data_IF_466997833486
#
_entry.id   IF_466997833486
#
_cell.length_a   1.000
_cell.length_b   1.000
_cell.length_c   1.000
_cell.angle_alpha   90.00
_cell.angle_beta   90.00
_cell.angle_gamma   90.00
#
_symmetry.space_group_name_H-M   'P 1'
#
loop_
_entity.id
_entity.type
_entity.pdbx_description
1 polymer ?
#
# COMPACT_ATOMS: atom_id res chain seq x y z
N UNK A 1 23.77 -1.57 -1.33
CA UNK A 1 24.84 -1.07 -0.49
C UNK A 1 25.11 -1.83 0.87
N UNK A 2 25.59 -2.79 1.36
CA UNK A 2 26.34 -3.59 2.26
C UNK A 2 26.82 -3.00 3.19
N UNK A 3 26.86 -2.53 4.88
CA UNK A 3 27.69 -2.45 5.54
C UNK A 3 28.33 -3.51 6.26
N UNK A 4 29.65 -3.15 5.88
CA UNK A 4 30.77 -4.57 6.31
C UNK A 4 31.17 -3.75 7.66
N UNK A 5 31.17 -5.34 8.69
CA UNK A 5 32.14 -5.36 10.05
C UNK A 5 33.06 -4.57 9.82
N UNK A 6 33.57 -3.46 10.63
CA UNK A 6 34.50 -2.52 10.71
C UNK A 6 34.86 -1.30 11.92
N UNK A 7 35.34 -1.33 12.58
CA UNK A 7 36.26 -0.55 13.68
C UNK A 7 35.39 0.04 14.65
N UNK A 8 33.96 0.62 14.45
CA UNK A 8 33.04 0.66 15.61
C UNK A 8 31.97 0.18 14.96
N UNK A 9 31.42 -0.81 15.12
CA UNK A 9 30.02 -1.66 15.15
C UNK A 9 29.27 -0.87 15.95
N UNK A 10 28.68 0.41 16.11
CA UNK A 10 27.48 0.64 16.34
C UNK A 10 26.50 -0.12 16.43
N UNK A 11 26.34 -0.52 15.04
CA UNK A 11 25.18 -1.87 14.90
C UNK A 11 25.09 -2.95 16.17
N UNK A 12 26.49 -3.78 16.03
CA UNK A 12 26.46 -4.69 17.34
C UNK A 12 26.24 -3.71 18.25
N UNK A 13 26.46 -2.55 19.14
CA UNK A 13 26.10 -2.37 20.12
C UNK A 13 25.15 -1.65 20.51
N UNK A 14 24.14 -1.31 19.54
CA UNK A 14 22.39 -1.22 19.29
C UNK A 14 22.06 -2.78 19.49
N UNK A 15 22.60 -3.53 18.87
CA UNK A 15 21.74 -4.82 19.02
C UNK A 15 21.86 -5.39 20.35
N UNK A 16 23.13 -5.54 20.90
CA UNK A 16 23.28 -5.79 22.24
C UNK A 16 21.92 -5.38 23.18
N UNK A 17 21.93 -3.23 23.05
CA UNK A 17 21.16 -3.28 23.93
C UNK A 17 19.77 -3.65 23.86
N UNK A 18 19.44 -3.45 22.30
CA UNK A 18 17.85 -4.08 22.23
C UNK A 18 17.73 -5.33 22.94
N UNK A 19 19.02 -6.65 22.33
CA UNK A 19 18.65 -7.60 23.06
C UNK A 19 18.37 -8.16 24.44
N UNK A 20 18.86 -7.31 25.38
CA UNK A 20 19.11 -7.34 26.99
C UNK A 20 17.35 -6.56 27.31
N UNK A 21 17.05 -5.79 26.70
CA UNK A 21 15.85 -5.05 27.69
C UNK A 21 14.79 -5.42 26.52
N UNK A 22 14.94 -6.16 25.56
CA UNK A 22 13.87 -6.77 24.80
C UNK A 22 14.32 -8.36 24.36
N UNK A 23 14.50 -9.09 25.42
CA UNK A 23 14.96 -10.50 25.77
C UNK A 23 13.93 -11.67 24.68
N UNK A 24 12.76 -11.26 24.71
CA UNK A 24 11.82 -12.64 24.01
C UNK A 24 11.68 -11.98 22.70
N UNK A 25 12.00 -10.64 22.07
CA UNK A 25 11.46 -10.02 20.75
C UNK A 25 12.41 -10.82 19.92
N UNK A 26 11.37 -11.68 19.18
CA UNK A 26 11.98 -12.93 17.73
C UNK A 26 12.42 -11.75 16.82
N UNK A 27 12.37 -10.88 16.83
CA UNK A 27 12.64 -9.92 15.35
C UNK A 27 13.76 -9.76 15.73
N UNK A 28 14.21 -8.89 17.02
CA UNK A 28 15.36 -8.12 17.41
C UNK A 28 16.65 -9.94 17.64
N UNK A 29 16.13 -11.01 17.90
CA UNK A 29 17.05 -12.89 18.22
C UNK A 29 17.59 -12.69 16.65
N UNK A 30 16.70 -12.55 15.47
CA UNK A 30 16.21 -12.95 14.08
C UNK A 30 17.53 -11.90 13.65
N UNK A 31 17.48 -10.67 13.96
CA UNK A 31 18.61 -9.53 13.43
C UNK A 31 20.03 -10.04 13.91
N UNK A 32 20.03 -10.33 15.24
CA UNK A 32 21.07 -10.60 15.71
C UNK A 32 21.90 -11.46 14.83
N UNK A 33 20.98 -13.22 14.50
CA UNK A 33 21.91 -14.14 14.41
C UNK A 33 21.97 -13.70 12.77
N UNK A 34 21.29 -13.23 12.21
CA UNK A 34 21.72 -12.39 10.71
C UNK A 34 22.82 -11.41 10.25
N UNK A 35 23.16 -10.77 11.39
CA UNK A 35 24.23 -9.84 11.68
C UNK A 35 25.61 -10.71 12.10
N UNK A 36 25.31 -12.15 12.75
CA UNK A 36 26.31 -12.83 13.34
C UNK A 36 27.21 -13.59 11.96
N UNK A 37 25.74 -13.94 11.06
CA UNK A 37 26.27 -15.09 10.21
C UNK A 37 26.72 -13.98 8.98
N UNK A 38 26.10 -13.19 8.51
CA UNK A 38 26.58 -12.41 7.33
C UNK A 38 27.46 -11.27 7.74
N UNK A 39 27.50 -10.30 8.70
CA UNK A 39 28.42 -9.24 9.19
C UNK A 39 27.70 -8.13 8.62
N UNK A 40 26.13 -8.17 8.16
CA UNK A 40 26.05 -6.92 7.50
C UNK A 40 24.12 -7.13 8.16
N UNK A 41 23.48 -5.95 7.68
CA UNK A 41 22.06 -6.01 7.81
C UNK A 41 21.55 -4.63 6.32
N UNK A 42 20.43 -5.35 6.20
CA UNK A 42 19.65 -4.59 5.09
C UNK A 42 19.18 -3.12 5.41
N UNK A 43 18.68 -2.26 4.93
CA UNK A 43 18.53 -0.91 4.99
C UNK A 43 17.09 -1.01 5.69
N UNK A 44 15.98 -1.77 5.94
CA UNK A 44 14.54 -2.09 6.21
C UNK A 44 15.21 -3.07 7.39
N UNK A 45 16.09 -3.90 8.11
CA UNK A 45 16.28 -4.51 8.94
C UNK A 45 16.64 -3.30 9.52
N UNK A 46 17.63 -2.69 9.48
CA UNK A 46 18.18 -1.48 10.26
C UNK A 46 17.15 -0.22 10.80
N UNK A 47 16.06 0.09 9.95
CA UNK A 47 14.75 0.95 10.31
C UNK A 47 13.86 0.06 11.27
N UNK A 48 13.66 -1.22 10.95
CA UNK A 48 13.42 -2.36 12.42
C UNK A 48 13.96 -2.00 13.67
N UNK A 49 15.29 -2.30 13.25
CA UNK A 49 16.20 -1.77 14.63
C UNK A 49 15.66 -0.65 15.27
N UNK A 50 15.97 0.67 14.50
CA UNK A 50 15.38 1.88 15.12
C UNK A 50 14.25 2.32 15.81
N UNK A 51 13.11 1.33 15.14
CA UNK A 51 12.11 1.66 15.59
C UNK A 51 11.57 0.78 17.20
N UNK A 52 12.58 -0.20 17.21
CA UNK A 52 12.90 -1.17 18.44
C UNK A 52 13.51 -0.45 19.49
N UNK A 53 14.61 0.12 19.04
CA UNK A 53 15.77 1.03 19.76
C UNK A 53 15.55 2.60 19.92
N UNK A 54 14.22 3.31 19.88
CA UNK A 54 13.84 4.24 20.04
C UNK A 54 12.89 4.23 21.21
N UNK A 55 11.73 2.73 21.36
CA UNK A 55 10.97 2.56 22.12
C UNK A 55 11.85 2.45 24.18
N UNK A 56 13.40 2.46 23.70
CA UNK A 56 13.87 1.84 24.67
C UNK A 56 14.79 3.24 25.53
N UNK A 57 14.17 3.42 26.84
CA UNK A 57 14.77 4.35 27.25
C UNK A 57 16.38 4.54 27.56
N UNK A 58 17.15 4.00 27.51
CA UNK A 58 18.59 2.95 28.53
C UNK A 58 19.04 3.45 27.16
N UNK A 59 19.02 3.73 25.76
CA UNK A 59 20.01 3.80 24.63
C UNK A 59 20.32 5.12 24.37
N UNK A 60 22.09 5.66 24.90
CA UNK A 60 22.20 6.40 24.36
C UNK A 60 21.96 7.49 22.86
N UNK A 61 21.44 8.32 23.28
CA UNK A 61 20.99 8.94 21.97
C UNK A 61 22.06 9.39 20.59
N UNK A 62 23.71 9.77 20.96
CA UNK A 62 24.31 9.40 19.90
C UNK A 62 24.61 8.22 18.92
N UNK A 63 23.99 7.05 19.51
CA UNK A 63 24.53 5.89 18.95
C UNK A 63 22.66 5.61 17.73
N UNK A 64 21.88 6.31 18.69
CA UNK A 64 20.31 6.19 17.83
C UNK A 64 20.61 7.22 16.40
N UNK A 65 20.97 8.24 16.56
CA UNK A 65 21.19 9.21 16.16
C UNK A 65 22.31 8.90 14.47
N UNK A 66 23.48 8.02 15.11
CA UNK A 66 24.22 7.31 13.97
C UNK A 66 23.86 6.49 13.42
N UNK A 67 23.12 5.83 13.86
CA UNK A 67 22.11 4.85 13.55
C UNK A 67 20.93 5.12 11.86
N UNK A 68 20.08 6.50 12.52
CA UNK A 68 19.51 7.24 11.78
C UNK A 68 20.04 7.64 10.60
N UNK A 69 21.28 8.21 10.69
CA UNK A 69 21.99 8.90 9.60
C UNK A 69 22.71 7.68 8.84
N UNK A 70 23.05 6.80 9.00
CA UNK A 70 23.16 5.37 8.29
C UNK A 70 22.29 4.84 7.82
N UNK A 71 20.98 4.87 7.90
CA UNK A 71 19.59 4.95 7.34
C UNK A 71 19.72 5.82 6.09
N UNK A 72 19.24 6.77 6.51
CA UNK A 72 19.45 8.24 5.19
C UNK A 72 20.57 7.95 4.45
N UNK A 73 21.79 7.44 4.79
CA UNK A 73 22.40 7.46 3.49
C UNK A 73 22.46 6.50 2.55
N UNK A 74 21.93 5.13 3.02
CA UNK A 74 21.50 3.77 2.25
C UNK A 74 20.33 4.32 1.14
N UNK A 75 20.75 4.04 -0.37
CA UNK A 75 20.13 4.32 -1.31
C UNK A 75 18.54 3.65 -0.87
N UNK A 76 17.13 4.42 -1.22
CA UNK A 76 16.22 4.64 -0.86
C UNK A 76 15.92 3.66 -2.39
N UNK A 77 15.39 2.42 -2.74
CA UNK A 77 14.48 2.06 -3.78
C UNK A 77 13.28 2.07 -3.34
N UNK A 78 12.61 3.06 -2.95
CA UNK A 78 11.65 3.77 -3.08
C UNK A 78 11.12 3.82 -4.37
N UNK A 79 10.45 2.55 -4.95
CA UNK A 79 10.11 2.56 -5.96
C UNK A 79 9.30 3.88 -5.60
N UNK A 80 9.24 5.13 -7.18
CA UNK A 80 8.67 6.07 -7.34
C UNK A 80 7.00 5.12 -7.27
N UNK A 81 6.51 5.65 -6.84
CA UNK A 81 4.67 5.41 -6.58
C UNK A 81 4.44 6.85 -7.15
N UNK A 82 4.44 6.95 -8.23
CA UNK A 82 3.77 7.78 -8.59
C UNK A 82 2.49 7.91 -7.89
N UNK A 83 2.05 9.08 -7.36
CA UNK A 83 1.11 8.71 -7.00
C UNK A 83 0.17 7.86 -7.44
N UNK A 84 -0.91 7.05 -6.77
CA UNK A 84 -1.95 6.44 -7.44
C UNK A 84 -3.00 7.66 -6.96
N UNK A 85 -3.28 8.12 -8.17
CA UNK A 85 -4.01 9.32 -8.58
C UNK A 85 -5.59 8.32 -8.46
N UNK A 86 -5.86 7.96 -6.76
CA UNK A 86 -7.20 7.39 -6.83
C UNK A 86 -8.10 8.33 -7.66
N UNK A 87 -8.11 8.07 -9.05
CA UNK A 87 -9.27 8.28 -9.90
C UNK A 87 -10.40 8.39 -9.05
N UNK A 88 -10.84 9.04 -8.14
CA UNK A 88 -12.68 9.29 -8.17
C UNK A 88 -13.21 9.09 -8.77
N UNK A 89 -13.91 7.73 -9.25
CA UNK A 89 -14.30 7.58 -10.26
C UNK A 89 -15.35 8.25 -10.24
N UNK A 90 -15.48 8.92 -11.73
CA UNK A 90 -16.60 9.82 -11.96
C UNK A 90 -17.50 8.77 -12.11
N UNK A 91 -18.43 8.78 -12.10
CA UNK A 91 -19.66 8.18 -12.49
C UNK A 91 -19.92 8.22 -13.64
N UNK A 92 -20.33 6.74 -13.78
CA UNK A 92 -19.92 6.68 -15.55
C UNK A 92 -21.48 7.46 -16.15
N UNK A 93 -21.37 9.08 -16.13
CA UNK A 93 -22.36 9.98 -16.96
C UNK A 93 -22.85 9.38 -17.82
N UNK A 94 -22.29 8.84 -18.73
CA UNK A 94 -22.61 7.96 -20.06
C UNK A 94 -23.58 6.75 -20.13
N UNK A 95 -23.50 6.15 -18.80
CA UNK A 95 -24.47 4.68 -18.28
C UNK A 95 -25.88 5.38 -17.92
N UNK A 96 -25.50 6.41 -17.17
CA UNK A 96 -27.00 7.00 -16.62
C UNK A 96 -27.63 7.76 -17.31
N UNK A 97 -27.00 8.87 -18.22
CA UNK A 97 -28.09 9.36 -19.74
C UNK A 97 -28.56 8.28 -20.21
N UNK A 98 -28.04 6.81 -20.75
CA UNK A 98 -28.67 6.05 -21.55
C UNK A 98 -29.27 5.28 -20.86
N UNK A 99 -29.31 5.42 -19.65
CA UNK A 99 -30.41 4.53 -18.64
C UNK A 99 -31.39 5.53 -18.51
N UNK A 100 -31.36 6.78 -18.62
CA UNK A 100 -32.82 7.93 -18.44
C UNK A 100 -33.16 8.08 -20.02
N UNK A 101 -32.67 8.21 -20.40
CA UNK A 101 -33.60 8.16 -21.98
C UNK A 101 -33.86 7.26 -22.23
N UNK A 102 -33.65 5.76 -21.91
CA UNK A 102 -34.62 4.56 -22.23
C UNK A 102 -35.77 4.55 -21.51
N UNK A 103 -35.54 4.89 -19.84
CA UNK A 103 -36.79 5.00 -19.36
C UNK A 103 -37.71 6.18 -19.54
N UNK A 104 -37.51 7.38 -20.29
CA UNK A 104 -38.38 8.31 -20.11
C UNK A 104 -39.09 7.80 -21.87
N UNK A 105 -38.49 6.99 -22.64
CA UNK A 105 -39.46 6.48 -24.06
C UNK A 105 -40.09 4.93 -23.33
N UNK A 106 -39.66 4.54 -22.33
CA UNK A 106 -39.87 3.30 -22.56
C UNK A 106 -40.23 2.93 -20.65
N UNK A 107 -40.93 3.72 -19.68
CA UNK A 107 -41.03 3.56 -18.43
C UNK A 107 -41.05 2.33 -17.85
N UNK A 108 -41.61 0.93 -18.51
CA UNK A 108 -41.69 -0.16 -18.04
C UNK A 108 -40.98 -0.83 -18.37
N UNK A 109 -40.10 -0.81 -18.85
CA UNK A 109 -38.38 -2.00 -19.67
C UNK A 109 -37.93 -2.74 -18.91
N UNK A 110 -37.98 -3.73 -17.86
CA UNK A 110 -38.12 -4.26 -17.21
C UNK A 110 -36.81 -4.60 -16.90
N UNK A 111 -35.83 -5.27 -17.73
CA UNK A 111 -34.29 -5.01 -18.20
C UNK A 111 -33.27 -3.60 -17.59
N UNK A 112 -34.23 -2.93 -17.95
CA UNK A 112 -33.51 -1.03 -17.28
C UNK A 112 -33.78 -0.53 -16.32
N UNK A 113 -35.15 -1.01 -16.02
CA UNK A 113 -35.24 -0.93 -14.69
C UNK A 113 -34.37 -1.45 -13.40
N UNK A 114 -34.26 -2.65 -13.72
CA UNK A 114 -33.33 -3.81 -13.26
C UNK A 114 -31.60 -3.13 -12.75
N UNK A 115 -31.20 -2.95 -14.46
CA UNK A 115 -29.71 -2.23 -14.62
C UNK A 115 -30.15 -0.70 -13.57
N UNK A 116 -31.12 0.19 -13.91
CA UNK A 116 -30.97 1.44 -13.26
C UNK A 116 -31.12 1.12 -11.33
N UNK A 117 -31.81 0.26 -10.97
CA UNK A 117 -31.76 -0.20 -9.82
C UNK A 117 -29.97 -0.60 -8.87
N UNK A 118 -29.40 -1.52 -9.62
CA UNK A 118 -28.39 -1.43 -9.84
C UNK A 118 -27.38 -0.64 -9.71
N UNK A 119 -27.46 0.09 -10.39
CA UNK A 119 -26.69 1.59 -10.49
C UNK A 119 -26.84 2.21 -9.59
N UNK A 120 -27.86 2.52 -9.22
CA UNK A 120 -28.16 2.95 -7.76
C UNK A 120 -27.72 3.01 -6.80
N UNK A 121 -28.03 1.21 -6.61
CA UNK A 121 -27.67 0.78 -5.20
C UNK A 121 -25.81 0.47 -5.34
N UNK A 122 -25.05 0.52 -6.20
CA UNK A 122 -23.74 0.07 -6.10
C UNK A 122 -22.53 1.08 -7.09
N UNK A 123 -23.65 2.37 -7.63
CA UNK A 123 -22.74 3.32 -8.45
C UNK A 123 -22.56 3.07 -9.46
N UNK A 124 -22.22 1.69 -9.68
CA UNK A 124 -21.77 0.76 -10.87
C UNK A 124 -22.11 -0.79 -11.65
N UNK A 125 -22.11 -0.12 -12.87
CA UNK A 125 -22.64 -1.68 -13.87
C UNK A 125 -21.16 -2.49 -13.35
N UNK A 126 -21.93 -3.69 -14.07
CA UNK A 126 -20.76 -4.51 -14.68
C UNK A 126 -20.36 -4.70 -16.44
N UNK A 127 -18.97 -5.47 -16.52
CA UNK A 127 -19.01 -5.47 -17.81
C UNK A 127 -19.86 -6.07 -18.76
N UNK A 128 -20.90 -6.66 -17.87
CA UNK A 128 -21.93 -7.33 -18.94
C UNK A 128 -22.76 -6.73 -18.45
N UNK A 129 -23.32 -6.05 -17.18
CA UNK A 129 -24.66 -5.46 -17.89
C UNK A 129 -24.91 -4.05 -18.47
N UNK A 130 -23.09 -3.20 -18.62
CA UNK A 130 -22.98 -1.95 -19.65
C UNK A 130 -23.12 -2.51 -21.23
N UNK A 131 -22.89 -3.61 -21.44
CA UNK A 131 -22.99 -4.07 -23.00
C UNK A 131 -24.65 -4.97 -23.57
N UNK A 132 -25.47 -5.18 -22.23
CA UNK A 132 -26.91 -5.11 -22.64
C UNK A 132 -27.69 -3.57 -22.69
N UNK A 133 -26.88 -2.75 -21.64
CA UNK A 133 -27.42 -1.73 -21.93
C UNK A 133 -27.35 -0.96 -23.34
N UNK A 134 -26.43 -0.99 -24.10
CA UNK A 134 -25.61 -0.59 -25.21
C UNK A 134 -26.34 -1.39 -26.43
N UNK A 135 -26.58 -2.97 -26.22
CA UNK A 135 -27.12 -3.34 -26.93
C UNK A 135 -28.33 -3.40 -26.64
N UNK A 136 -29.26 -3.34 -25.96
CA UNK A 136 -31.02 -2.19 -25.86
C UNK A 136 -31.34 -1.09 -26.12
N UNK A 137 -30.00 0.09 -26.05
CA UNK A 137 -30.23 1.30 -26.45
C UNK A 137 -29.91 1.12 -28.27
N UNK A 138 -29.26 0.33 -28.55
CA UNK A 138 -29.10 -0.22 -30.01
C UNK A 138 -30.61 -0.55 -30.75
N UNK A 139 -30.79 -1.60 -30.29
CA UNK A 139 -32.39 -2.24 -30.72
C UNK A 139 -33.39 -1.04 -30.86
N UNK A 140 -33.07 -0.08 -29.80
CA UNK A 140 -34.21 1.29 -29.38
C UNK A 140 -34.28 1.95 -29.83
N UNK A 141 -32.45 2.61 -30.12
CA UNK A 141 -32.80 3.81 -31.16
C UNK A 141 -31.60 3.80 -32.39
N UNK A 142 -31.62 2.52 -32.55
CA UNK A 142 -31.25 2.62 -34.11
C UNK A 142 -32.50 2.23 -34.94
N UNK A 143 -32.77 3.07 -35.60
CA UNK A 143 -33.40 3.02 -36.86
C UNK A 143 -32.73 2.77 -37.90
#
# INVERSE_FOLDING_TARGET
MEIKKGQLDFVEKILNACFKELKYDLFVMSLMHQYEERGFLTKGQLQGLYYKAEKLENLPAGLLATLESTINKLPSKEKKNAPIVLKEEKKDEETENKLNEILNKYPQHKAVLGLQHNFIKYDKLTSSEKFELNKIYKVLFKK
#
